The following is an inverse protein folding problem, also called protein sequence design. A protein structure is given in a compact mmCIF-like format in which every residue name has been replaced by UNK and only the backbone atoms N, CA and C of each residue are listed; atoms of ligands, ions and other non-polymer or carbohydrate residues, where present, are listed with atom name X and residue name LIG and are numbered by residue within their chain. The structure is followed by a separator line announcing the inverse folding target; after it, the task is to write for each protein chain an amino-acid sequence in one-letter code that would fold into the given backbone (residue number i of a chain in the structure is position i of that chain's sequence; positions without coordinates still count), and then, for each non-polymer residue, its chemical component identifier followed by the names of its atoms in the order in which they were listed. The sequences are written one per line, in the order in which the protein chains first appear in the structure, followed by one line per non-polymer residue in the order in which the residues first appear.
data_IF_475567609643
#
_entry.id   IF_475567609643
#
_cell.length_a   1.000
_cell.length_b   1.000
_cell.length_c   1.000
_cell.angle_alpha   90.00
_cell.angle_beta   90.00
_cell.angle_gamma   90.00
#
_symmetry.space_group_name_H-M   'P 1'
#
loop_
_entity.id
_entity.type
_entity.pdbx_description
1 polymer ?
#
# COMPACT_ATOMS: atom_id res chain seq x y z
N UNK A 1 20.82 0.09 8.11
CA UNK A 1 19.83 -0.20 8.65
C UNK A 1 18.60 -1.28 8.62
N UNK A 2 17.69 -1.39 9.27
CA UNK A 2 16.65 -2.63 9.21
C UNK A 2 15.49 -1.97 8.76
N UNK A 3 14.69 -2.13 7.52
CA UNK A 3 13.69 -1.42 6.91
C UNK A 3 12.54 -1.77 7.88
N UNK A 4 11.95 -0.98 7.87
CA UNK A 4 10.50 -1.33 9.12
C UNK A 4 9.07 -2.10 8.29
N UNK A 5 8.60 -2.22 8.91
CA UNK A 5 7.55 -3.49 8.04
C UNK A 5 5.85 -1.95 7.81
N UNK A 6 5.51 -1.69 7.01
CA UNK A 6 4.80 -0.99 6.36
C UNK A 6 3.38 -1.37 7.24
N UNK A 7 2.72 -0.10 7.79
CA UNK A 7 1.56 -0.19 7.78
C UNK A 7 0.39 -0.59 7.07
N UNK A 8 -0.71 -1.22 7.20
CA UNK A 8 -1.73 -1.44 6.40
C UNK A 8 -2.09 -0.21 5.07
N UNK A 9 -1.64 0.76 5.67
CA UNK A 9 -1.66 1.57 4.02
C UNK A 9 -0.34 1.93 3.02
N UNK A 10 0.57 0.60 3.15
CA UNK A 10 2.13 0.85 2.64
C UNK A 10 2.80 2.11 3.36
N UNK A 11 2.96 2.85 4.22
CA UNK A 11 3.33 3.67 4.87
C UNK A 11 3.79 3.74 6.37
N UNK A 12 3.99 4.42 7.29
CA UNK A 12 4.57 4.33 8.60
C UNK A 12 3.43 4.94 9.38
N UNK A 13 3.11 4.90 10.40
CA UNK A 13 2.30 5.42 11.61
C UNK A 13 4.17 5.78 12.60
N UNK A 14 3.75 7.14 12.47
CA UNK A 14 4.28 7.91 13.90
C UNK A 14 3.84 8.27 14.84
N UNK A 15 4.63 8.90 15.55
CA UNK A 15 4.49 10.05 16.85
C UNK A 15 3.45 11.13 16.53
N UNK A 16 3.58 11.98 15.61
CA UNK A 16 3.20 12.98 15.36
C UNK A 16 2.23 13.09 14.20
N UNK A 17 1.87 11.94 13.52
CA UNK A 17 1.37 11.94 11.51
C UNK A 17 1.44 10.68 11.54
N UNK A 18 0.67 10.34 10.23
CA UNK A 18 0.78 8.71 9.64
C UNK A 18 0.82 9.06 8.40
N UNK A 19 1.16 8.37 7.50
CA UNK A 19 1.63 8.38 6.21
C UNK A 19 1.23 6.89 5.53
N UNK A 20 0.16 7.04 3.98
CA UNK A 20 0.11 5.69 3.26
C UNK A 20 0.63 6.01 2.19
N UNK A 21 0.17 5.29 1.20
CA UNK A 21 0.72 5.53 -0.54
C UNK A 21 0.04 4.28 -1.16
N UNK A 22 -0.25 4.69 -2.41
CA UNK A 22 -0.44 3.71 -3.45
C UNK A 22 0.33 3.85 -4.48
N UNK A 23 0.35 3.49 -5.63
CA UNK A 23 1.30 3.41 -6.78
C UNK A 23 1.43 4.97 -7.17
N UNK A 24 0.05 5.84 -7.42
CA UNK A 24 -0.27 7.36 -7.89
C UNK A 24 0.29 8.51 -6.53
N UNK A 25 0.01 7.48 -5.14
CA UNK A 25 -0.50 9.20 -4.55
C UNK A 25 -0.09 8.71 -3.17
N UNK A 26 0.31 9.72 -2.20
CA UNK A 26 0.91 9.11 -0.83
C UNK A 26 0.13 10.16 0.01
N UNK A 27 -0.96 9.68 1.03
CA UNK A 27 -1.47 10.47 1.98
C UNK A 27 -0.78 10.02 3.21
N UNK A 28 -1.09 11.61 3.89
CA UNK A 28 -0.25 12.14 5.44
C UNK A 28 -1.36 12.34 5.78
N UNK A 29 -1.80 11.92 7.47
CA UNK A 29 -2.45 12.34 8.48
C UNK A 29 -2.26 12.65 9.43
N UNK A 30 -2.54 14.06 10.03
CA UNK A 30 -1.60 14.56 11.44
C UNK A 30 -2.81 15.00 12.63
N UNK A 31 -2.64 14.38 13.35
CA UNK A 31 -3.82 14.72 13.89
C UNK A 31 -3.52 16.10 14.67
N UNK A 32 -4.74 17.13 14.72
CA UNK A 32 -4.60 17.89 15.74
C UNK A 32 -5.29 18.55 17.07
N UNK A 33 -5.19 19.42 17.40
CA UNK A 33 -6.16 19.57 18.46
C UNK A 33 -7.72 19.94 18.08
N UNK A 34 -8.71 19.18 18.80
CA UNK A 34 -9.96 19.13 18.69
C UNK A 34 -10.53 21.20 18.47
N UNK A 35 -11.32 21.48 17.18
CA UNK A 35 -11.65 22.74 16.72
C UNK A 35 -10.63 23.50 16.26
N UNK A 36 -9.73 22.84 15.55
CA UNK A 36 -9.18 23.37 15.12
C UNK A 36 -9.62 23.68 13.42
N UNK A 37 -9.52 25.05 12.76
CA UNK A 37 -10.42 26.06 12.01
C UNK A 37 -8.65 25.74 10.88
N UNK A 38 -9.33 25.83 9.61
CA UNK A 38 -8.36 25.57 8.39
C UNK A 38 -7.57 27.00 8.27
N UNK A 39 -8.37 28.26 8.88
CA UNK A 39 -7.89 29.31 8.56
C UNK A 39 -6.03 29.19 9.51
N UNK A 40 -6.32 28.56 10.50
CA UNK A 40 -5.26 28.24 11.43
C UNK A 40 -4.77 27.36 10.68
N UNK A 41 -4.55 26.03 10.14
CA UNK A 41 -3.84 25.71 9.13
C UNK A 41 -2.79 26.41 8.29
N UNK A 42 -1.49 25.38 8.46
CA UNK A 42 -0.57 25.89 7.16
C UNK A 42 -0.09 24.82 6.83
N UNK A 43 -0.47 24.64 5.54
CA UNK A 43 -0.11 23.67 4.57
C UNK A 43 0.53 24.29 3.31
N UNK A 44 1.77 24.08 3.14
CA UNK A 44 2.77 24.85 1.73
C UNK A 44 3.13 23.31 1.19
N UNK A 45 2.52 22.98 -0.32
CA UNK A 45 2.98 21.76 -0.96
C UNK A 45 3.46 22.21 -1.88
N UNK A 46 5.13 21.52 -2.22
CA UNK A 46 6.15 21.78 -3.15
C UNK A 46 6.25 20.70 -3.90
N UNK A 47 7.39 20.73 -5.09
CA UNK A 47 7.75 19.95 -5.74
C UNK A 47 8.22 18.74 -4.83
N UNK A 48 8.70 18.88 -4.24
CA UNK A 48 10.09 18.14 -2.80
C UNK A 48 9.63 18.51 -1.84
N UNK A 49 9.05 19.40 -1.50
CA UNK A 49 8.99 19.47 0.13
C UNK A 49 7.64 20.06 0.76
N UNK A 50 7.37 19.22 1.89
CA UNK A 50 5.80 19.48 2.42
C UNK A 50 6.05 20.15 3.66
N UNK A 51 5.48 21.12 3.96
CA UNK A 51 5.58 21.78 5.35
C UNK A 51 3.63 21.57 5.64
N UNK A 52 3.68 20.94 7.10
CA UNK A 52 2.62 20.88 7.65
C UNK A 52 2.25 21.26 9.31
N UNK A 53 1.36 22.31 9.47
CA UNK A 53 1.32 22.58 10.97
C UNK A 53 0.08 23.38 11.42
N UNK A 54 0.72 24.47 12.52
CA UNK A 54 -0.32 25.44 13.01
C UNK A 54 0.04 26.24 12.87
N UNK A 55 -0.52 27.55 12.08
CA UNK A 55 -0.23 29.03 12.78
C UNK A 55 0.65 29.21 14.14
N UNK A 56 1.48 30.40 14.10
CA UNK A 56 2.45 30.32 14.98
C UNK A 56 3.01 29.33 16.29
N UNK A 57 2.79 27.99 15.37
CA UNK A 57 3.80 26.44 16.36
C UNK A 57 4.78 26.35 15.54
N UNK A 58 5.63 25.53 16.02
CA UNK A 58 6.46 24.98 15.34
C UNK A 58 5.84 23.95 14.13
N UNK A 59 6.24 23.35 12.87
CA UNK A 59 5.57 23.46 11.94
C UNK A 59 5.57 21.41 12.46
N UNK A 60 4.49 20.28 12.41
CA UNK A 60 4.80 19.15 12.47
C UNK A 60 5.64 18.47 11.34
N UNK A 61 5.18 19.25 10.53
CA UNK A 61 6.58 18.56 9.00
C UNK A 61 6.51 19.56 8.38
N UNK A 62 8.09 19.79 8.16
CA UNK A 62 8.83 20.84 7.46
C UNK A 62 10.19 20.52 6.78
N UNK A 63 10.29 19.54 5.96
CA UNK A 63 11.07 18.73 4.83
C UNK A 63 11.14 18.46 3.69
N UNK A 64 12.25 18.01 2.81
CA UNK A 64 12.53 17.70 1.57
C UNK A 64 11.23 16.04 1.52
N UNK A 65 10.38 16.07 0.63
CA UNK A 65 9.81 14.45 0.37
C UNK A 65 10.97 13.88 0.12
N UNK A 66 10.53 12.22 0.14
CA UNK A 66 11.61 11.47 -0.32
C UNK A 66 11.75 11.49 -2.09
N UNK A 67 10.37 11.53 -2.98
CA UNK A 67 9.76 12.03 -4.24
C UNK A 67 9.04 12.78 -4.41
N UNK A 68 8.87 13.41 -5.90
CA UNK A 68 8.64 14.30 -6.51
C UNK A 68 7.12 14.27 -6.62
N UNK A 69 6.35 15.27 -5.80
CA UNK A 69 4.87 15.07 -6.49
C UNK A 69 4.79 16.70 -7.30
N UNK A 70 3.10 16.24 -7.15
CA UNK A 70 2.88 17.65 -8.25
C UNK A 70 1.93 18.20 -7.66
N UNK A 71 2.56 19.78 -6.94
CA UNK A 71 1.77 20.70 -6.51
C UNK A 71 0.21 20.74 -6.13
N UNK A 72 -0.57 21.28 -7.88
CA UNK A 72 -1.30 21.34 -8.71
C UNK A 72 -2.10 20.44 -8.77
N UNK A 73 -1.90 19.07 -8.55
CA UNK A 73 -2.69 17.64 -8.21
C UNK A 73 -2.51 16.90 -6.80
N UNK A 74 -2.08 18.25 -5.97
CA UNK A 74 -2.07 17.58 -4.59
C UNK A 74 -2.84 18.64 -3.41
N UNK A 75 -3.39 17.81 -2.82
CA UNK A 75 -4.60 18.69 -1.54
C UNK A 75 -4.66 18.43 -0.35
N UNK A 76 -5.24 19.43 0.37
CA UNK A 76 -5.22 19.12 1.78
C UNK A 76 -6.51 19.59 2.19
N UNK A 77 -7.42 18.63 3.51
CA UNK A 77 -8.32 19.20 4.34
C UNK A 77 -8.18 19.09 5.69
N UNK A 78 -8.93 19.61 6.24
CA UNK A 78 -8.74 19.65 7.75
C UNK A 78 -10.59 18.38 7.93
N UNK A 79 -10.40 17.61 8.39
CA UNK A 79 -11.33 16.60 8.77
C UNK A 79 -11.48 16.53 10.31
N UNK A 80 -13.19 16.81 10.33
CA UNK A 80 -13.81 16.74 11.70
C UNK A 80 -12.84 17.93 12.90
N UNK A 81 -12.76 19.20 12.49
CA UNK A 81 -11.59 19.79 13.04
C UNK A 81 -10.51 19.27 14.01
N UNK A 82 -10.34 18.18 13.83
CA UNK A 82 -9.16 17.66 14.74
C UNK A 82 -8.17 16.69 13.62
N UNK A 83 -8.14 16.45 12.37
CA UNK A 83 -7.08 15.67 11.82
C UNK A 83 -6.67 16.29 10.29
N UNK A 84 -5.72 17.40 10.08
CA UNK A 84 -5.14 17.75 8.60
C UNK A 84 -4.43 16.26 7.86
N UNK A 85 -5.43 16.15 6.37
CA UNK A 85 -5.19 15.07 5.65
C UNK A 85 -4.73 15.40 4.14
N UNK A 86 -3.63 15.54 3.68
CA UNK A 86 -2.97 15.65 2.76
C UNK A 86 -2.41 14.56 2.05
N UNK A 87 -2.86 15.12 0.77
CA UNK A 87 -2.95 13.49 -0.75
C UNK A 87 -2.50 14.44 -1.78
N UNK A 88 -0.60 13.50 -1.69
CA UNK A 88 0.30 13.96 -2.43
C UNK A 88 -0.01 13.09 -3.85
N UNK A 89 0.31 13.99 -4.88
CA UNK A 89 -0.14 13.40 -6.24
C UNK A 89 1.43 12.90 -6.82
N UNK A 90 1.45 11.83 -6.73
CA UNK A 90 3.34 11.37 -6.95
C UNK A 90 3.53 11.56 -8.46
N UNK A 91 4.70 12.28 -9.05
CA UNK A 91 4.97 12.42 -10.38
C UNK A 91 5.66 10.86 -11.24
N UNK A 92 6.60 10.27 -10.34
CA UNK A 92 6.51 8.73 -11.01
C UNK A 92 5.45 7.67 -9.86
N UNK A 93 4.38 7.14 -10.88
CA UNK A 93 3.47 6.44 -10.55
C UNK A 93 3.69 5.04 -10.64
N UNK A 94 5.40 4.62 -10.81
CA UNK A 94 5.74 2.89 -11.11
C UNK A 94 6.40 2.30 -9.80
N UNK A 95 7.10 3.81 -8.96
CA UNK A 95 7.47 3.19 -7.39
C UNK A 95 7.04 3.44 -6.40
N UNK A 96 7.10 2.41 -5.74
CA UNK A 96 6.74 2.83 -3.95
C UNK A 96 7.47 3.79 -3.32
N UNK A 97 7.88 4.68 -2.74
CA UNK A 97 8.38 5.57 -1.66
C UNK A 97 8.36 4.60 -0.75
N UNK A 98 9.66 4.63 -0.36
CA UNK A 98 10.38 3.67 0.58
C UNK A 98 10.35 4.58 2.48
N UNK A 99 10.29 5.96 1.85
CA UNK A 99 10.05 7.05 3.13
C UNK A 99 8.85 7.86 2.81
N UNK A 100 8.05 8.83 3.67
CA UNK A 100 8.32 10.19 3.52
C UNK A 100 8.65 11.07 3.52
N UNK A 101 9.81 11.43 3.63
CA UNK A 101 10.83 12.57 4.21
C UNK A 101 11.93 11.66 3.50
N UNK A 102 12.86 12.48 3.14
CA UNK A 102 14.48 12.03 2.45
C UNK A 102 15.58 12.08 4.30
N UNK A 103 15.98 10.66 3.65
CA UNK A 103 16.43 10.58 5.09
C UNK A 103 15.85 10.18 6.41
N UNK A 104 14.32 9.86 6.38
CA UNK A 104 13.06 9.64 7.19
C UNK A 104 13.40 7.95 7.28
N UNK A 105 12.26 7.59 8.44
CA UNK A 105 12.78 5.93 8.20
C UNK A 105 12.15 5.16 7.06
N UNK A 106 12.88 4.13 6.64
CA UNK A 106 12.83 3.62 5.93
C UNK A 106 11.71 2.09 5.77
N UNK A 107 10.74 1.72 4.88
CA UNK A 107 9.75 1.01 4.81
C UNK A 107 10.44 -0.15 4.04
N UNK A 108 10.42 -1.67 4.25
CA UNK A 108 9.93 -3.12 3.59
C UNK A 108 9.15 -2.53 2.05
N UNK A 109 9.64 -2.02 0.75
CA UNK A 109 8.41 -1.91 0.15
C UNK A 109 7.90 -3.35 -0.70
N UNK A 110 8.97 -3.81 -0.67
CA UNK A 110 8.49 -5.92 -0.93
C UNK A 110 7.49 -6.42 -0.31
N UNK A 111 7.03 -6.09 0.73
CA UNK A 111 5.74 -5.93 1.49
C UNK A 111 4.54 -4.68 1.36
N UNK A 112 5.38 -4.14 0.39
CA UNK A 112 3.83 -3.56 0.03
C UNK A 112 2.07 -3.84 -0.65
N UNK A 113 1.36 -4.21 -0.16
CA UNK A 113 0.11 -4.53 -0.80
C UNK A 113 -0.08 -4.12 -1.88
N UNK A 114 -0.64 -4.22 -3.26
CA UNK A 114 -1.24 -3.72 -3.92
C UNK A 114 -2.56 -3.33 -3.34
N UNK A 115 -3.00 -1.67 -3.90
CA UNK A 115 -4.50 -1.31 -3.80
C UNK A 115 -5.25 -2.82 -4.20
N UNK A 116 -6.55 -3.34 -3.54
CA UNK A 116 -7.42 -4.08 -4.09
C UNK A 116 -8.55 -2.95 -4.77
N UNK A 117 -8.55 -1.88 -4.95
CA UNK A 117 -9.72 -0.25 -5.67
C UNK A 117 -9.63 -0.65 -6.86
N UNK A 118 -9.29 -1.52 -7.90
CA UNK A 118 -10.13 -1.62 -9.09
C UNK A 118 -10.97 -2.70 -9.24
N UNK A 119 -10.86 -3.84 -7.90
CA UNK A 119 -12.09 -4.80 -8.59
C UNK A 119 -13.22 -4.23 -8.54
N UNK A 120 -13.59 -3.37 -7.70
CA UNK A 120 -15.06 -3.24 -7.95
C UNK A 120 -15.89 -2.81 -9.16
N UNK A 121 -14.76 -1.85 -10.21
CA UNK A 121 -15.03 -1.11 -11.27
C UNK A 121 -15.08 -1.95 -12.47
N UNK A 122 -14.74 -3.36 -11.90
CA UNK A 122 -14.55 -4.32 -13.06
C UNK A 122 -15.30 -5.32 -13.12
N UNK A 123 -15.85 -5.81 -14.01
CA UNK A 123 -16.50 -6.88 -14.55
C UNK A 123 -16.85 -8.21 -13.46
N UNK A 124 -17.31 -9.04 -12.80
CA UNK A 124 -17.40 -10.38 -11.90
C UNK A 124 -16.04 -11.32 -12.56
N UNK A 125 -15.75 -11.26 -13.59
CA UNK A 125 -14.72 -12.23 -14.18
C UNK A 125 -13.51 -11.81 -14.18
N UNK A 126 -13.08 -10.60 -14.70
CA UNK A 126 -11.93 -9.86 -14.24
C UNK A 126 -11.80 -9.96 -13.09
N UNK A 127 -12.42 -9.54 -12.23
CA UNK A 127 -12.72 -9.41 -10.63
C UNK A 127 -11.87 -11.08 -9.97
N UNK A 128 -12.90 -12.06 -10.70
CA UNK A 128 -12.38 -13.22 -9.83
C UNK A 128 -10.73 -13.75 -10.26
N UNK A 129 -10.76 -13.35 -11.55
CA UNK A 129 -9.19 -14.00 -12.07
C UNK A 129 -8.55 -12.51 -11.22
N UNK A 130 -8.08 -11.12 -11.08
CA UNK A 130 -7.42 -10.42 -10.07
C UNK A 130 -7.10 -11.43 -8.97
N UNK A 131 -8.44 -11.21 -8.32
CA UNK A 131 -8.54 -11.77 -6.74
C UNK A 131 -7.47 -13.61 -6.77
N UNK A 132 -8.22 -14.41 -8.07
CA UNK A 132 -7.00 -15.93 -7.91
C UNK A 132 -5.76 -15.39 -8.22
N UNK A 133 -5.32 -14.22 -9.03
CA UNK A 133 -4.05 -14.13 -9.07
C UNK A 133 -3.27 -13.29 -7.95
N UNK A 134 -3.75 -12.94 -6.75
CA UNK A 134 -3.22 -12.10 -5.73
C UNK A 134 -3.22 -13.46 -4.81
N UNK A 135 -3.98 -14.35 -4.74
CA UNK A 135 -3.95 -15.02 -3.76
C UNK A 135 -3.02 -15.87 -4.54
N UNK A 136 -2.67 -16.37 -5.56
CA UNK A 136 -1.50 -17.11 -6.03
C UNK A 136 -0.16 -16.53 -5.84
N UNK A 137 -0.27 -15.45 -6.12
CA UNK A 137 1.25 -14.63 -5.72
C UNK A 137 1.62 -14.57 -4.43
N UNK A 138 0.48 -14.48 -3.63
CA UNK A 138 0.79 -14.30 -1.96
C UNK A 138 1.11 -16.24 -1.54
N UNK A 139 0.61 -17.59 -2.04
CA UNK A 139 0.64 -18.40 -2.06
C UNK A 139 2.10 -18.83 -2.20
N UNK A 140 2.38 -18.44 -3.67
CA UNK A 140 4.06 -18.63 -3.94
C UNK A 140 5.02 -17.49 -2.80
N UNK A 141 4.96 -16.93 -2.94
CA UNK A 141 5.50 -15.90 -1.73
C UNK A 141 6.08 -16.87 -0.29
N UNK A 142 4.87 -16.93 -0.17
CA UNK A 142 4.58 -18.44 0.93
C UNK A 142 4.96 -19.57 0.87
N UNK A 143 5.70 -20.11 -0.14
CA UNK A 143 6.02 -21.32 -0.68
C UNK A 143 4.52 -22.43 -0.29
N UNK A 144 3.79 -22.09 -0.77
CA UNK A 144 2.80 -22.36 -0.53
C UNK A 144 1.96 -22.60 -2.33
N UNK A 145 1.42 -23.72 -2.47
CA UNK A 145 0.36 -23.99 -3.26
C UNK A 145 -0.50 -23.13 -4.26
N UNK A 146 -0.44 -23.10 -5.27
CA UNK A 146 -1.84 -21.71 -5.92
C UNK A 146 -2.46 -22.64 -6.02
N UNK A 147 -3.66 -21.86 -6.23
CA UNK A 147 -5.14 -22.48 -7.28
C UNK A 147 -4.99 -23.35 -8.17
N UNK A 148 -3.80 -23.29 -9.34
CA UNK A 148 -3.74 -24.61 -10.00
C UNK A 148 -3.07 -25.53 -9.43
N UNK A 149 -1.94 -25.41 -8.61
CA UNK A 149 -1.90 -26.92 -8.08
C UNK A 149 -2.06 -27.11 -7.31
N UNK A 150 -3.25 -26.93 -6.19
CA UNK A 150 -4.26 -27.29 -5.87
C UNK A 150 -5.39 -27.72 -5.78
N UNK A 151 -6.09 -27.60 -7.04
CA UNK A 151 -6.51 -28.13 -7.74
C UNK A 151 -6.19 -29.28 -8.76
N UNK A 152 -4.82 -29.39 -9.07
CA UNK A 152 -4.11 -30.62 -9.92
C UNK A 152 -4.17 -31.69 -8.74
N UNK A 153 -3.59 -31.18 -7.83
CA UNK A 153 -3.32 -31.90 -6.31
C UNK A 153 -4.80 -32.40 -6.05
N UNK A 154 -6.09 -32.19 -6.40
CA UNK A 154 -6.78 -32.77 -5.84
C UNK A 154 -8.01 -33.51 -6.85
N UNK A 155 -7.53 -33.20 -7.81
CA UNK A 155 -8.00 -34.50 -9.13
C UNK A 155 -7.01 -35.34 -9.17
N UNK A 156 -5.85 -35.35 -9.05
CA UNK A 156 -5.12 -36.41 -8.67
C UNK A 156 -5.33 -37.34 -7.68
N UNK A 157 -5.76 -36.48 -6.27
CA UNK A 157 -6.24 -37.48 -5.53
C UNK A 157 -7.39 -37.70 -5.73
N UNK A 158 -8.32 -37.51 -6.17
CA UNK A 158 -9.56 -38.54 -6.99
C UNK A 158 -9.60 -39.31 -7.92
N UNK A 159 -8.69 -39.11 -8.82
CA UNK A 159 -7.98 -40.10 -9.52
C UNK A 159 -7.71 -41.26 -9.06
N UNK A 160 -6.56 -41.14 -8.11
CA UNK A 160 -5.62 -42.00 -7.21
C UNK A 160 -6.86 -42.80 -6.51
N UNK A 161 -7.90 -42.59 -5.88
CA UNK A 161 -9.32 -43.01 -5.22
C UNK A 161 -9.76 -43.60 -5.78
N UNK A 162 -9.95 -43.36 -7.21
CA UNK A 162 -10.88 -43.89 -7.76
C UNK A 162 -9.95 -45.29 -8.64
N UNK A 163 -8.86 -45.32 -8.64
CA UNK A 163 -8.44 -45.80 -9.92
C UNK A 163 -7.23 -46.39 -8.44
N UNK A 164 -6.91 -47.31 -7.09
CA UNK A 164 -6.15 -47.72 -6.59
C UNK A 164 -5.28 -48.62 -6.93
N UNK A 165 -5.37 -49.35 -8.21
CA UNK A 165 -4.54 -50.12 -9.18
C UNK A 165 -3.51 -49.85 -9.59
N UNK A 166 -3.81 -48.50 -9.85
CA UNK A 166 -2.55 -47.55 -10.98
C UNK A 166 -1.59 -46.96 -10.27
N UNK A 167 -0.22 -47.10 -10.52
CA UNK A 167 1.21 -47.38 -9.97
C UNK A 167 1.75 -45.86 -10.45
N UNK A 168 1.49 -44.72 -9.64
CA UNK A 168 1.94 -43.80 -9.81
C UNK A 168 3.27 -43.25 -9.49
N UNK A 169 3.52 -44.47 -9.24
CA UNK A 169 5.51 -44.26 -9.35
C UNK A 169 6.29 -44.29 -10.20
N UNK A 170 6.01 -43.84 -11.34
CA UNK A 170 6.97 -44.13 -12.81
C UNK A 170 6.03 -43.10 -13.36
N UNK A 171 5.24 -42.45 -13.06
CA UNK A 171 4.80 -40.97 -13.24
C UNK A 171 6.04 -39.89 -12.75
N UNK A 172 6.39 -39.64 -14.22
CA UNK A 172 7.61 -38.37 -14.20
C UNK A 172 6.64 -36.86 -14.05
N UNK A 173 6.87 -36.40 -13.23
CA UNK A 173 6.41 -35.33 -12.86
C UNK A 173 7.22 -34.11 -14.00
N UNK A 174 6.50 -33.93 -14.81
CA UNK A 174 7.49 -32.58 -15.35
C UNK A 174 7.02 -31.45 -15.72
#
# INVERSE_FOLDING_TARGET
MSKLTPNKANGLDMENHSWGQNLQEVSVSIPVPHGTRSRDVVCDVKMKHLKVGLKGHTPILDAELFGVVKPNESYWSLEDQNMISVLLTKCDKTNWWKSLLKGGPEIDTQKAEPEPSQLSDLDSETRSTIEKMMFDQRQKQLGLPTSEETEKQEMLKKFMAQNPNFDFSTAKMM
#
